data_IF_192298275743
#
_entry.id   IF_192298275743
#
_cell.length_a   1.000
_cell.length_b   1.000
_cell.length_c   1.000
_cell.angle_alpha   90.00
_cell.angle_beta   90.00
_cell.angle_gamma   90.00
#
_symmetry.space_group_name_H-M   'P 1'
#
loop_
_entity.id
_entity.type
_entity.pdbx_description
1 polymer ?
#
# COMPACT_ATOMS: atom_id res chain seq x y z
N UNK A 1 23.06 3.12 -16.25
CA UNK A 1 22.28 2.22 -15.55
C UNK A 1 20.71 3.49 -15.18
N UNK A 2 19.93 3.05 -15.83
CA UNK A 2 18.76 3.73 -15.17
C UNK A 2 17.92 3.74 -14.63
N UNK A 3 18.45 4.37 -13.19
CA UNK A 3 17.88 4.22 -12.35
C UNK A 3 16.26 4.32 -11.99
N UNK A 4 15.70 4.98 -13.01
CA UNK A 4 14.08 5.28 -13.11
C UNK A 4 13.55 4.13 -13.89
N UNK A 5 14.15 3.33 -14.64
CA UNK A 5 13.43 2.26 -15.52
C UNK A 5 13.41 1.04 -14.82
N UNK A 6 14.13 1.13 -13.68
CA UNK A 6 13.98 -0.18 -12.36
C UNK A 6 13.19 0.17 -11.56
N UNK A 7 12.74 1.67 -11.30
CA UNK A 7 11.74 1.47 -9.74
C UNK A 7 10.63 0.61 -10.08
N UNK A 8 9.73 0.19 -11.08
CA UNK A 8 8.99 -0.37 -11.01
C UNK A 8 8.85 -1.84 -10.87
N UNK A 9 10.62 -2.77 -11.76
CA UNK A 9 10.63 -3.99 -11.48
C UNK A 9 11.56 -4.07 -9.65
N UNK A 10 11.97 -3.05 -9.41
CA UNK A 10 12.31 -3.10 -7.91
C UNK A 10 10.76 -3.15 -7.06
N UNK A 11 9.80 -2.39 -7.17
CA UNK A 11 8.63 -2.44 -5.98
C UNK A 11 7.39 -3.54 -6.64
N UNK A 12 7.95 -3.82 -7.30
CA UNK A 12 7.27 -5.82 -7.97
C UNK A 12 8.23 -6.41 -7.07
N UNK A 13 9.53 -6.67 -7.01
CA UNK A 13 10.31 -7.62 -6.53
C UNK A 13 10.08 -7.15 -4.92
N UNK A 14 9.91 -5.80 -4.31
CA UNK A 14 9.43 -5.93 -2.70
C UNK A 14 8.29 -6.34 -2.39
N UNK A 15 7.27 -5.81 -3.23
CA UNK A 15 5.89 -6.62 -2.97
C UNK A 15 5.98 -8.56 -3.01
N UNK A 16 6.72 -9.14 -4.15
CA UNK A 16 6.86 -10.31 -3.99
C UNK A 16 7.54 -10.98 -2.43
N UNK A 17 8.59 -9.60 -2.41
CA UNK A 17 9.10 -10.06 -1.66
C UNK A 17 8.44 -10.17 -0.38
N UNK A 18 7.71 -9.58 0.05
CA UNK A 18 6.63 -9.05 1.64
C UNK A 18 5.44 -10.83 1.61
N UNK A 19 5.41 -10.84 0.35
CA UNK A 19 4.49 -11.78 0.45
C UNK A 19 4.94 -13.03 0.17
N UNK A 20 6.27 -13.24 -0.09
CA UNK A 20 6.67 -14.86 0.53
C UNK A 20 7.28 -14.45 2.08
N UNK A 21 7.09 -13.99 2.60
CA UNK A 21 7.56 -13.71 4.18
C UNK A 21 6.10 -14.10 4.76
N UNK A 22 5.03 -13.16 4.34
CA UNK A 22 3.66 -13.04 4.46
C UNK A 22 2.77 -13.47 3.51
N UNK A 23 2.98 -14.89 3.34
CA UNK A 23 1.16 -15.54 2.29
C UNK A 23 -0.08 -15.67 2.56
N UNK A 24 -0.54 -14.64 3.81
CA UNK A 24 -1.50 -14.17 4.10
C UNK A 24 -2.24 -12.67 3.71
N UNK A 25 -1.08 -12.33 3.09
CA UNK A 25 -1.02 -10.98 2.54
C UNK A 25 -1.38 -10.87 0.53
N UNK A 26 -2.88 -10.44 0.73
CA UNK A 26 -2.88 -9.76 -0.63
C UNK A 26 -2.10 -9.28 -1.43
N UNK A 27 -1.57 -9.57 -2.69
CA UNK A 27 -1.07 -8.66 -3.29
C UNK A 27 -1.12 -7.55 -3.46
N UNK A 28 -2.39 -6.82 -3.29
CA UNK A 28 -3.10 -5.51 -3.05
C UNK A 28 -2.01 -4.79 -1.83
N UNK A 29 -2.41 -6.04 -0.78
CA UNK A 29 -2.02 -5.41 1.04
C UNK A 29 -0.86 -5.21 0.49
N UNK A 30 0.14 -6.55 0.25
CA UNK A 30 1.85 -6.34 -0.07
C UNK A 30 1.88 -4.70 -0.59
N UNK A 31 1.33 -4.45 -1.70
CA UNK A 31 2.06 -3.49 -2.11
C UNK A 31 1.36 -2.45 -1.64
N UNK A 32 0.10 -1.81 -0.76
CA UNK A 32 0.14 -1.41 -0.10
C UNK A 32 1.03 -0.73 1.30
N UNK A 33 1.71 -2.29 1.56
CA UNK A 33 2.60 -1.53 2.45
C UNK A 33 3.89 -1.17 2.26
N UNK A 34 4.46 -1.99 0.73
CA UNK A 34 5.66 -1.26 0.75
C UNK A 34 5.50 -0.03 -0.41
N UNK A 35 4.29 0.12 -0.72
CA UNK A 35 4.16 1.83 -1.48
C UNK A 35 4.50 2.66 0.02
N UNK A 36 4.04 2.24 0.77
CA UNK A 36 4.24 2.91 2.37
C UNK A 36 5.54 3.62 2.28
N UNK A 37 6.23 2.30 2.55
CA UNK A 37 7.31 1.78 3.31
C UNK A 37 8.73 2.78 2.80
N UNK A 38 8.53 3.06 0.82
CA UNK A 38 9.59 2.92 -0.03
C UNK A 38 9.24 4.69 0.16
N UNK A 39 7.44 5.13 0.31
CA UNK A 39 7.70 6.59 0.22
C UNK A 39 6.55 6.77 -1.55
N UNK A 40 6.18 5.96 -2.21
CA UNK A 40 5.75 6.11 -3.13
C UNK A 40 4.15 6.53 -3.21
N UNK A 41 3.34 6.05 -2.10
CA UNK A 41 1.98 6.10 -1.75
C UNK A 41 1.56 6.52 0.28
N UNK A 42 1.26 7.38 0.32
CA UNK A 42 0.51 7.62 1.53
C UNK A 42 -0.60 7.89 2.01
N UNK A 43 -1.32 7.46 1.15
CA UNK A 43 -2.67 7.90 0.76
C UNK A 43 -3.59 7.01 -0.12
N UNK A 44 -4.70 6.78 0.15
CA UNK A 44 -5.66 5.50 -0.51
C UNK A 44 -5.94 5.98 -2.02
N UNK A 45 -5.95 7.45 -2.67
CA UNK A 45 -6.35 7.83 -3.70
C UNK A 45 -4.95 8.11 -4.76
N UNK A 46 -3.92 8.48 -4.18
CA UNK A 46 -3.04 8.62 -4.51
C UNK A 46 -2.09 7.31 -5.36
N UNK A 47 -2.35 5.87 -4.32
CA UNK A 47 -2.23 4.58 -4.38
C UNK A 47 -2.80 4.19 -5.81
N UNK A 48 -4.25 4.31 -5.62
CA UNK A 48 -5.55 3.82 -6.35
C UNK A 48 -4.54 4.53 -7.88
N UNK A 49 -4.55 5.27 -8.07
CA UNK A 49 -4.38 5.92 -9.10
C UNK A 49 -2.85 5.62 -9.81
N UNK A 50 -1.54 5.41 -8.73
CA UNK A 50 -0.41 5.24 -9.49
C UNK A 50 -0.08 3.56 -10.29
N UNK A 51 -1.31 2.27 -9.31
CA UNK A 51 -1.58 1.55 -9.42
C UNK A 51 -2.38 1.05 -10.69
N UNK A 52 -3.17 1.96 -11.09
CA UNK A 52 -4.33 2.10 -11.77
C UNK A 52 -5.73 0.79 -11.36
N UNK A 53 -5.30 1.26 -9.98
CA UNK A 53 -6.91 0.26 -9.38
C UNK A 53 -7.61 1.13 -9.04
N UNK A 54 -9.56 0.55 -8.28
CA UNK A 54 -10.38 1.20 -8.44
C UNK A 54 -10.19 1.37 -6.88
N UNK A 55 -10.29 2.45 -6.36
CA UNK A 55 -10.40 3.42 -5.19
C UNK A 55 -10.85 2.36 -4.26
N UNK A 56 -12.22 1.90 -4.55
CA UNK A 56 -13.24 1.19 -3.45
C UNK A 56 -12.27 0.11 -2.75
N UNK A 57 -11.59 -0.66 -4.19
CA UNK A 57 -10.70 -2.15 -3.94
C UNK A 57 -9.76 -1.43 -2.61
N UNK A 58 -8.89 -0.82 -2.65
CA UNK A 58 -7.86 0.05 -1.83
C UNK A 58 -8.32 0.37 -0.49
N UNK A 59 -9.59 0.96 -0.72
CA UNK A 59 -10.11 1.28 0.87
C UNK A 59 -10.14 -0.22 1.81
N UNK A 60 -11.10 -1.43 0.76
CA UNK A 60 -11.34 -2.55 1.51
C UNK A 60 -10.45 -3.33 2.22
N UNK A 61 -9.04 -3.08 1.29
CA UNK A 61 -8.24 -3.65 1.80
C UNK A 61 -7.11 -3.34 2.80
N UNK A 62 -7.09 -2.03 2.31
CA UNK A 62 -6.15 -0.90 3.91
C UNK A 62 -7.43 -1.42 4.71
N UNK A 63 -8.56 -1.38 4.88
CA UNK A 63 -9.36 -1.25 6.08
C UNK A 63 -9.48 -2.79 6.44
N UNK A 64 -8.78 -4.01 6.03
CA UNK A 64 -8.74 -5.29 6.08
C UNK A 64 -7.08 -5.63 6.98
N UNK A 65 -6.51 -4.95 6.45
CA UNK A 65 -5.25 -4.76 6.70
C UNK A 65 -5.03 -4.36 8.20
N UNK A 66 -5.70 -2.86 8.53
CA UNK A 66 -6.20 -2.52 9.66
C UNK A 66 -6.64 -3.27 10.75
N UNK A 67 -8.25 -3.98 10.48
CA UNK A 67 -8.78 -4.43 11.39
C UNK A 67 -7.65 -6.09 11.92
N UNK A 68 -6.62 -6.08 11.18
CA UNK A 68 -5.98 -7.11 11.59
C UNK A 68 -4.76 -7.32 12.24
N UNK A 69 -4.48 -5.86 12.72
CA UNK A 69 -3.67 -5.61 13.32
C UNK A 69 -2.01 -5.43 12.30
N UNK A 70 -2.42 -5.19 11.24
CA UNK A 70 -1.26 -5.22 10.18
C UNK A 70 -0.34 -3.99 10.40
N UNK A 71 1.02 -3.91 9.78
CA UNK A 71 1.69 -2.90 9.97
C UNK A 71 1.16 -1.04 9.37
N UNK A 72 0.11 -1.24 8.97
CA UNK A 72 -0.29 -0.09 8.49
C UNK A 72 -1.16 0.75 9.54
N UNK A 73 -0.95 2.05 9.83
CA UNK A 73 -1.87 2.87 10.84
C UNK A 73 -2.17 3.94 9.97
N UNK A 74 -3.92 4.25 9.78
CA UNK A 74 -4.78 5.07 9.22
C UNK A 74 -4.64 6.70 10.33
N UNK A 75 -4.05 7.50 9.67
CA UNK A 75 -4.22 8.85 10.60
C UNK A 75 -4.76 9.70 10.50
N UNK A 76 -5.28 9.98 8.80
CA UNK A 76 -6.60 10.71 8.57
C UNK A 76 -7.45 10.54 7.91
N UNK A 77 -8.85 10.20 7.83
CA UNK A 77 -9.72 10.03 7.26
C UNK A 77 -10.85 11.39 6.44
N UNK A 78 -10.98 11.64 5.37
CA UNK A 78 -11.55 12.65 5.07
C UNK A 78 -12.74 12.02 4.35
N UNK A 79 -14.17 12.82 4.87
CA UNK A 79 -15.16 12.31 4.87
C UNK A 79 -15.81 12.61 3.27
N UNK A 80 -15.33 13.80 2.53
CA UNK A 80 -15.80 13.83 1.41
C UNK A 80 -15.54 13.31 0.37
N UNK A 81 -14.40 12.92 0.35
CA UNK A 81 -13.12 12.44 -0.61
C UNK A 81 -13.15 10.26 -0.38
N UNK A 82 -13.57 10.35 0.74
CA UNK A 82 -13.28 9.21 1.17
C UNK A 82 -12.00 8.46 1.45
N UNK A 83 -10.60 9.89 1.27
CA UNK A 83 -9.32 9.67 0.94
C UNK A 83 -8.80 9.20 2.58
N UNK A 84 -8.09 7.96 2.35
CA UNK A 84 -6.96 7.66 3.98
C UNK A 84 -5.44 7.86 3.58
N UNK A 85 -5.34 8.52 4.84
CA UNK A 85 -3.91 8.76 4.70
C UNK A 85 -3.54 7.96 5.36
N UNK A 86 -2.54 7.15 5.82
CA UNK A 86 -1.85 5.83 6.22
C UNK A 86 -0.44 5.70 6.29
N UNK A 87 0.47 5.49 7.81
CA UNK A 87 1.63 5.40 7.60
C UNK A 87 2.13 3.85 8.06
N UNK A 88 3.28 3.48 8.06
CA UNK A 88 3.77 2.61 8.29
C UNK A 88 3.98 2.64 10.30
N UNK A 89 3.26 1.55 10.63
CA UNK A 89 3.64 1.67 12.37
C UNK A 89 4.44 0.30 12.51
N UNK A 90 5.56 0.71 12.56
CA UNK A 90 6.50 -0.30 13.56
C UNK A 90 6.01 -0.34 14.37
N UNK A 91 6.02 -2.00 14.75
CA UNK A 91 6.18 -2.52 16.81
C UNK A 91 7.44 -2.12 17.25
#
# INVERSE_FOLDING_TARGET
MNEDRDQPERFLSLVTELQAKDPRLTSLQAALIVAAEVGIALDSRSFARLLGVAHALVLRELNALVATGGPLRIVKREARTLRSFYVIERP
#
